data_IF_473994458341
#
_entry.id   IF_473994458341
#
_cell.length_a   1.000
_cell.length_b   1.000
_cell.length_c   1.000
_cell.angle_alpha   90.00
_cell.angle_beta   90.00
_cell.angle_gamma   90.00
#
_symmetry.space_group_name_H-M   'P 1'
#
loop_
_entity.id
_entity.type
_entity.pdbx_description
1 polymer ?
#
# COMPACT_ATOMS: atom_id res chain seq x y z
N UNK A 1 27.78 66.22 27.93
CA UNK A 1 27.17 66.63 26.27
C UNK A 1 26.26 65.59 25.76
N UNK A 2 24.68 65.64 25.74
CA UNK A 2 24.39 64.67 25.65
C UNK A 2 24.18 65.24 24.00
N UNK A 3 23.99 64.48 22.81
CA UNK A 3 23.68 64.72 21.61
C UNK A 3 22.48 64.07 21.11
N UNK A 4 21.29 65.09 21.39
CA UNK A 4 19.85 64.43 20.57
C UNK A 4 19.81 64.56 19.28
N UNK A 5 19.78 63.70 19.03
CA UNK A 5 19.61 63.52 17.39
C UNK A 5 17.81 63.14 17.13
N UNK A 6 17.69 64.09 16.71
CA UNK A 6 15.43 64.38 16.42
C UNK A 6 15.16 62.83 15.10
N UNK A 7 14.51 62.17 15.48
CA UNK A 7 14.27 61.04 14.94
C UNK A 7 13.29 61.83 13.56
N UNK A 8 14.62 61.28 12.35
CA UNK A 8 14.24 61.55 10.96
C UNK A 8 13.02 60.69 10.62
N UNK A 9 11.59 61.10 11.22
CA UNK A 9 10.32 60.36 10.42
C UNK A 9 10.34 60.96 8.93
N UNK A 10 10.85 60.17 8.03
CA UNK A 10 10.63 60.69 6.33
C UNK A 10 9.21 60.68 6.27
N UNK A 11 8.74 61.41 6.07
CA UNK A 11 6.98 61.60 5.66
C UNK A 11 7.06 60.66 4.64
N UNK A 12 6.70 59.54 4.21
CA UNK A 12 5.77 58.84 3.07
C UNK A 12 5.21 59.91 2.61
N UNK A 13 4.67 59.95 1.30
CA UNK A 13 3.79 60.53 0.30
C UNK A 13 2.68 59.22 0.51
N UNK A 14 1.11 60.06 -0.07
CA UNK A 14 0.28 59.24 0.29
C UNK A 14 0.56 58.27 -0.62
N UNK A 15 0.74 58.08 -1.95
CA UNK A 15 1.14 57.73 -3.00
C UNK A 15 2.13 55.93 -2.41
N UNK A 16 3.51 56.47 -1.78
CA UNK A 16 4.17 55.41 -1.38
C UNK A 16 3.61 54.62 -0.08
N UNK A 17 2.31 55.16 0.95
CA UNK A 17 1.70 54.05 1.46
C UNK A 17 0.79 53.20 0.73
N UNK A 18 -0.07 53.74 -0.11
CA UNK A 18 -1.02 53.03 -1.28
C UNK A 18 -0.07 51.88 -1.89
N UNK A 19 1.15 52.44 -2.22
CA UNK A 19 2.12 51.63 -2.68
C UNK A 19 2.40 50.02 -2.05
N UNK A 20 2.62 50.65 -0.70
CA UNK A 20 3.45 49.06 0.21
C UNK A 20 1.69 48.73 1.25
N UNK A 21 0.44 49.59 1.09
CA UNK A 21 -0.46 48.69 1.49
C UNK A 21 -0.65 47.86 0.34
N UNK A 22 -0.59 48.05 -1.22
CA UNK A 22 -1.13 47.23 -1.84
C UNK A 22 -0.22 45.89 -2.00
N UNK A 23 1.35 46.40 -2.18
CA UNK A 23 2.03 45.35 -2.11
C UNK A 23 1.82 44.54 -0.74
N UNK A 24 1.60 44.72 0.25
CA UNK A 24 1.33 43.78 1.22
C UNK A 24 0.15 43.23 1.23
N UNK A 25 -1.17 43.41 0.55
CA UNK A 25 -2.09 42.95 0.40
C UNK A 25 -1.77 41.95 -0.69
N UNK A 26 -1.59 42.66 -1.84
CA UNK A 26 -1.20 41.17 -3.32
C UNK A 26 -0.34 40.40 -2.17
N UNK A 27 0.90 40.37 -1.77
CA UNK A 27 1.89 39.73 -0.90
C UNK A 27 0.72 38.75 0.07
N UNK A 28 0.05 38.91 1.10
CA UNK A 28 -0.55 38.17 1.68
C UNK A 28 -1.58 37.35 0.63
N UNK A 29 -2.07 37.60 -0.35
CA UNK A 29 -3.33 37.05 -1.16
C UNK A 29 -2.08 35.84 -1.89
N UNK A 30 -0.73 36.42 -2.07
CA UNK A 30 -0.46 35.64 -2.80
C UNK A 30 -0.14 34.43 -1.75
N UNK A 31 0.53 34.62 -0.70
CA UNK A 31 1.38 33.41 0.55
C UNK A 31 0.16 32.77 0.98
N UNK A 32 -1.38 33.28 0.89
CA UNK A 32 -2.40 32.52 1.58
C UNK A 32 -3.08 31.89 0.87
N UNK A 33 -2.72 31.87 -0.92
CA UNK A 33 -3.15 30.87 -1.92
C UNK A 33 -2.09 30.10 -2.00
N UNK A 34 -0.61 30.62 -1.75
CA UNK A 34 0.32 29.49 -2.49
C UNK A 34 0.24 28.33 -1.03
N UNK A 35 -0.25 28.90 0.06
CA UNK A 35 -0.17 28.07 1.49
C UNK A 35 -1.27 27.43 1.40
N UNK A 36 -2.19 27.75 1.05
CA UNK A 36 -3.62 26.58 0.53
C UNK A 36 -3.61 26.07 -0.48
N UNK A 37 -2.90 25.98 -1.39
CA UNK A 37 -2.68 25.23 -2.74
C UNK A 37 -1.44 23.92 -2.80
N UNK A 38 -0.76 24.51 -1.67
CA UNK A 38 0.27 23.84 -0.83
C UNK A 38 -0.22 22.63 -0.08
N UNK A 39 -0.68 23.27 1.08
CA UNK A 39 -1.57 22.75 1.91
C UNK A 39 -2.61 21.48 1.46
N UNK A 40 -3.14 21.89 0.39
CA UNK A 40 -4.29 20.80 0.18
C UNK A 40 -3.60 19.77 -0.49
N UNK A 41 -2.86 20.30 -1.64
CA UNK A 41 -2.29 19.11 -2.29
C UNK A 41 -0.98 18.11 -1.62
N UNK A 42 -0.63 18.55 -0.91
CA UNK A 42 0.20 17.35 0.38
C UNK A 42 -0.65 16.58 1.24
N UNK A 43 -1.97 17.58 1.42
CA UNK A 43 -3.04 16.41 2.65
C UNK A 43 -3.52 15.36 1.41
N UNK A 44 -3.68 15.85 0.15
CA UNK A 44 -4.35 14.95 -0.54
C UNK A 44 -3.06 14.21 -1.05
N UNK A 45 -2.03 14.30 -1.49
CA UNK A 45 -1.03 12.88 -1.41
C UNK A 45 -0.75 12.06 -0.35
N UNK A 46 -1.04 13.03 0.93
CA UNK A 46 -0.86 11.76 2.00
C UNK A 46 -2.03 11.09 2.14
N UNK A 47 -3.50 11.48 1.89
CA UNK A 47 -4.75 10.81 2.06
C UNK A 47 -4.25 9.25 0.96
N UNK A 48 -4.29 9.95 -0.53
CA UNK A 48 -4.00 8.48 -1.40
C UNK A 48 -2.72 7.58 -0.82
N UNK A 49 -1.47 8.33 -0.78
CA UNK A 49 -0.41 6.93 0.02
C UNK A 49 -0.74 6.39 1.21
N UNK A 50 -1.79 7.05 2.47
CA UNK A 50 -2.07 5.97 3.10
C UNK A 50 -3.05 5.00 2.57
N UNK A 51 -4.08 5.34 1.75
CA UNK A 51 -5.00 4.51 1.45
C UNK A 51 -4.63 3.59 0.60
N UNK A 52 -2.96 3.61 -0.26
CA UNK A 52 -2.57 3.03 -0.76
C UNK A 52 -1.51 1.66 0.10
N UNK A 53 -1.11 2.33 1.37
CA UNK A 53 -0.54 1.67 2.30
C UNK A 53 -1.62 0.02 2.90
N UNK A 54 -2.49 1.36 3.22
CA UNK A 54 -3.97 0.17 3.61
C UNK A 54 -4.02 -0.86 2.88
N UNK A 55 -4.16 -0.57 1.89
CA UNK A 55 -4.76 -1.45 0.60
C UNK A 55 -3.79 -2.89 0.35
N UNK A 56 -2.18 -2.11 -0.02
CA UNK A 56 -1.19 -3.27 0.67
C UNK A 56 -1.31 -4.12 1.82
N UNK A 57 -1.34 -3.68 3.24
CA UNK A 57 -1.29 -4.21 4.27
C UNK A 57 -2.31 -5.07 4.39
N UNK A 58 -3.73 -4.81 4.27
CA UNK A 58 -4.69 -5.35 3.98
C UNK A 58 -4.31 -7.21 3.08
N UNK A 59 -4.09 -6.48 1.87
CA UNK A 59 -3.43 -8.00 1.21
C UNK A 59 -2.38 -8.58 1.45
N UNK A 60 -1.60 -8.18 2.16
CA UNK A 60 -0.46 -8.84 2.87
C UNK A 60 -1.02 -9.76 4.17
N UNK A 61 -1.92 -9.27 5.05
CA UNK A 61 -2.53 -9.60 6.26
C UNK A 61 -3.00 -11.38 5.74
N UNK A 62 -3.85 -11.05 4.92
CA UNK A 62 -4.93 -12.42 4.11
C UNK A 62 -3.52 -13.01 3.37
N UNK A 63 -2.58 -12.84 2.80
CA UNK A 63 -1.30 -13.74 2.41
C UNK A 63 -0.54 -14.14 3.19
N UNK A 64 -0.23 -13.66 4.43
CA UNK A 64 0.64 -14.48 5.54
C UNK A 64 -0.05 -15.59 6.02
N UNK A 65 -1.34 -15.22 6.42
CA UNK A 65 -2.59 -16.48 6.90
C UNK A 65 -2.34 -17.41 6.27
N UNK A 66 -2.55 -17.55 4.91
CA UNK A 66 -2.29 -18.68 3.33
C UNK A 66 -1.13 -19.78 4.25
N UNK A 67 -0.31 -19.30 4.57
CA UNK A 67 0.98 -19.83 4.41
C UNK A 67 1.31 -20.99 5.90
N UNK A 68 0.15 -20.70 6.80
CA UNK A 68 -0.24 -21.86 7.92
C UNK A 68 -1.39 -22.79 7.52
N UNK A 69 -2.08 -22.29 6.54
CA UNK A 69 -3.03 -22.97 6.49
C UNK A 69 -2.62 -24.00 5.00
N UNK A 70 -2.18 -24.04 4.25
CA UNK A 70 -1.81 -24.92 3.66
C UNK A 70 -1.08 -26.30 4.11
N UNK A 71 -0.06 -26.03 4.66
CA UNK A 71 0.40 -27.41 5.50
C UNK A 71 -0.59 -28.42 6.46
N UNK A 72 -1.63 -27.59 6.91
CA UNK A 72 -2.62 -27.83 8.11
C UNK A 72 -3.72 -28.95 6.55
N UNK A 73 -3.41 -27.95 5.88
CA UNK A 73 -5.31 -29.11 4.93
C UNK A 73 -3.69 -30.02 4.24
N UNK A 74 -2.69 -29.85 3.96
CA UNK A 74 -1.69 -31.04 3.08
C UNK A 74 -1.44 -32.24 4.09
N UNK A 75 -1.30 -32.33 5.19
CA UNK A 75 -0.61 -33.02 6.33
C UNK A 75 -2.17 -34.14 6.97
N UNK A 76 -3.31 -33.03 6.85
CA UNK A 76 -4.86 -33.62 6.97
C UNK A 76 -4.79 -34.81 5.58
N UNK A 77 -4.96 -33.97 4.58
CA UNK A 77 -5.19 -34.87 3.53
C UNK A 77 -4.09 -36.32 3.08
N UNK A 78 -2.76 -36.22 3.64
CA UNK A 78 -1.88 -37.37 3.62
C UNK A 78 -2.00 -38.29 4.76
N UNK A 79 -2.82 -37.78 5.50
CA UNK A 79 -3.45 -39.49 6.83
C UNK A 79 -4.36 -39.17 6.31
N UNK A 80 -5.16 -39.38 5.10
CA UNK A 80 -6.63 -39.50 5.02
C UNK A 80 -7.40 -39.41 6.40
N UNK A 81 -7.24 -37.98 6.76
CA UNK A 81 -8.17 -37.35 7.67
C UNK A 81 -9.14 -36.58 6.90
N UNK A 82 -10.52 -36.05 7.45
CA UNK A 82 -11.08 -35.17 7.22
C UNK A 82 -10.57 -34.12 7.25
N UNK A 83 -10.48 -33.72 6.00
CA UNK A 83 -10.17 -32.56 5.27
C UNK A 83 -11.24 -31.13 5.47
N UNK A 84 -12.49 -31.55 5.59
CA UNK A 84 -13.64 -30.42 5.67
C UNK A 84 -13.09 -29.73 5.76
N UNK A 85 -12.91 -29.11 7.08
CA UNK A 85 -12.73 -27.74 8.24
C UNK A 85 -10.88 -27.05 7.25
N UNK A 86 -10.39 -27.87 7.29
CA UNK A 86 -8.87 -27.37 6.68
C UNK A 86 -9.04 -26.55 5.04
N UNK A 87 -9.66 -27.42 4.20
CA UNK A 87 -10.08 -26.96 2.66
C UNK A 87 -11.26 -25.93 3.00
N UNK A 88 -11.78 -25.95 3.79
CA UNK A 88 -12.95 -24.55 3.88
C UNK A 88 -11.82 -23.98 4.50
N UNK A 89 -11.18 -23.46 4.85
CA UNK A 89 -10.07 -22.18 5.46
C UNK A 89 -9.44 -22.09 4.40
N UNK A 90 -8.87 -22.55 3.80
CA UNK A 90 -8.13 -22.68 2.20
C UNK A 90 -8.89 -21.84 1.01
N UNK A 91 -9.69 -22.22 0.88
CA UNK A 91 -10.50 -21.80 -0.16
C UNK A 91 -11.26 -20.37 0.93
N UNK A 92 -11.79 -20.11 1.70
CA UNK A 92 -12.17 -18.73 2.59
C UNK A 92 -10.98 -17.62 1.79
N UNK A 93 -9.86 -18.64 2.42
CA UNK A 93 -8.44 -17.44 2.36
C UNK A 93 -8.00 -16.84 1.16
N UNK A 94 -8.17 -17.87 0.12
CA UNK A 94 -7.96 -17.80 -1.49
C UNK A 94 -9.01 -16.65 -2.50
N UNK A 95 -9.98 -16.64 -1.49
CA UNK A 95 -11.38 -15.74 -1.90
C UNK A 95 -11.10 -14.63 -1.30
N UNK A 96 -10.69 -14.53 -0.22
CA UNK A 96 -10.29 -13.09 0.31
C UNK A 96 -9.11 -12.25 -0.24
N UNK A 97 -8.12 -12.92 -0.49
CA UNK A 97 -6.64 -12.61 -1.25
C UNK A 97 -7.31 -12.14 -2.66
N UNK A 98 -8.35 -12.70 -3.62
CA UNK A 98 -8.87 -12.34 -4.78
C UNK A 98 -9.95 -11.11 -4.39
N UNK A 99 -10.61 -11.10 -3.52
CA UNK A 99 -11.54 -9.85 -3.53
C UNK A 99 -10.69 -8.74 -2.84
N UNK A 100 -9.40 -9.27 -2.32
CA UNK A 100 -8.21 -7.81 -2.17
C UNK A 100 -7.52 -7.26 -3.26
N UNK A 101 -7.46 -8.74 -4.23
CA UNK A 101 -6.15 -8.39 -5.01
C UNK A 101 -7.05 -7.03 -6.23
N UNK A 102 -7.85 -7.04 -6.08
CA UNK A 102 -8.77 -5.48 -7.04
C UNK A 102 -8.64 -4.48 -6.49
N UNK A 103 -7.61 -4.20 -5.50
CA UNK A 103 -7.66 -2.72 -5.01
C UNK A 103 -6.12 -2.56 -5.20
N UNK A 104 -4.82 -4.07 -5.46
CA UNK A 104 -3.80 -3.50 -5.48
C UNK A 104 -3.20 -3.37 -7.20
N UNK A 105 -4.27 -4.30 -7.89
CA UNK A 105 -3.49 -4.22 -9.18
C UNK A 105 -3.83 -3.22 -10.00
N UNK A 106 -4.54 -1.69 -9.70
CA UNK A 106 -4.12 -0.53 -10.05
C UNK A 106 -2.72 0.04 -9.98
N UNK A 107 -2.35 -0.50 -8.75
CA UNK A 107 -0.87 0.20 -8.87
C UNK A 107 0.29 -0.31 -9.44
N UNK A 108 0.21 -1.62 -9.71
CA UNK A 108 0.81 -2.64 -9.96
C UNK A 108 1.38 -2.05 -11.53
N UNK A 109 3.11 -2.24 -11.66
CA UNK A 109 3.81 -2.45 -13.01
C UNK A 109 3.42 -3.44 -14.02
N UNK A 110 3.72 -3.62 -14.99
CA UNK A 110 3.41 -4.63 -16.29
C UNK A 110 3.30 -5.55 -15.67
N UNK A 111 4.38 -6.10 -15.29
CA UNK A 111 5.20 -7.55 -14.97
C UNK A 111 4.36 -7.54 -13.63
N UNK A 112 4.03 -7.52 -12.54
CA UNK A 112 3.04 -7.02 -11.46
C UNK A 112 1.60 -7.59 -11.70
N UNK A 113 1.32 -6.61 -12.94
CA UNK A 113 0.05 -7.15 -13.52
C UNK A 113 -0.11 -8.56 -13.84
N UNK A 114 0.96 -9.23 -14.77
CA UNK A 114 0.59 -9.97 -15.44
C UNK A 114 0.60 -11.24 -14.22
N UNK A 115 1.58 -11.24 -13.12
CA UNK A 115 2.25 -11.85 -11.67
C UNK A 115 0.23 -11.77 -11.22
N UNK A 116 -0.73 -10.68 -10.94
CA UNK A 116 -1.73 -10.72 -10.96
C UNK A 116 -2.59 -11.82 -11.94
N UNK A 117 -2.51 -11.48 -12.50
CA UNK A 117 -3.57 -12.50 -13.58
C UNK A 117 -2.86 -14.17 -13.61
N UNK A 118 -2.03 -14.01 -13.16
CA UNK A 118 -1.78 -15.66 -12.95
C UNK A 118 -1.67 -16.03 -11.48
N UNK A 119 -2.44 -15.44 -10.46
CA UNK A 119 -2.62 -15.77 -9.59
C UNK A 119 -4.17 -15.48 -9.64
N UNK A 120 -4.92 -15.09 -10.08
CA UNK A 120 -6.48 -15.04 -10.10
C UNK A 120 -6.39 -16.57 -11.06
N UNK A 121 -6.03 -16.51 -12.14
CA UNK A 121 -6.52 -18.01 -12.90
C UNK A 121 -5.82 -19.14 -12.50
N UNK A 122 -5.08 -19.10 -11.52
CA UNK A 122 -4.60 -20.63 -10.57
C UNK A 122 -5.67 -20.42 -9.33
N UNK A 123 -5.77 -19.30 -8.82
CA UNK A 123 -6.90 -19.57 -7.78
C UNK A 123 -8.22 -20.40 -8.27
N UNK A 124 -8.51 -19.69 -9.77
CA UNK A 124 -10.21 -19.89 -9.60
C UNK A 124 -9.82 -21.66 -10.44
N UNK A 125 -8.82 -22.01 -10.84
CA UNK A 125 -8.67 -23.81 -11.26
C UNK A 125 -8.51 -24.19 -9.97
N UNK A 126 -7.52 -23.57 -8.76
CA UNK A 126 -7.75 -24.65 -8.04
C UNK A 126 -9.22 -24.62 -6.81
N UNK A 127 -9.81 -23.46 -7.32
CA UNK A 127 -11.23 -23.56 -6.07
C UNK A 127 -12.24 -24.83 -7.11
N UNK A 128 -12.09 -24.54 -8.45
CA UNK A 128 -13.15 -25.28 -9.17
C UNK A 128 -12.24 -27.16 -9.18
N UNK A 129 -11.24 -27.25 -9.01
CA UNK A 129 -10.81 -28.94 -8.52
C UNK A 129 -10.63 -29.25 -7.27
N UNK A 130 -10.69 -28.54 -5.98
CA UNK A 130 -11.34 -28.66 -4.87
C UNK A 130 -12.19 -28.71 -4.82
N UNK A 131 -13.50 -28.41 -5.29
CA UNK A 131 -14.71 -28.95 -5.41
C UNK A 131 -15.13 -30.12 -6.33
N UNK A 132 -14.44 -30.67 -7.10
CA UNK A 132 -14.71 -31.51 -7.73
C UNK A 132 -14.02 -32.64 -6.85
N UNK A 133 -13.14 -32.31 -6.07
CA UNK A 133 -12.48 -33.61 -4.98
C UNK A 133 -12.34 -33.38 -3.95
N UNK A 134 -14.01 -33.57 -3.56
CA UNK A 134 -14.07 -33.30 -2.09
C UNK A 134 -13.41 -34.16 -0.71
N UNK A 135 -12.69 -35.02 -1.50
CA UNK A 135 -12.33 -36.40 -0.36
C UNK A 135 -10.84 -35.51 -0.46
N UNK A 136 -9.57 -35.13 -1.21
CA UNK A 136 -8.37 -34.49 -0.96
C UNK A 136 -7.41 -35.44 -1.38
N UNK A 137 -8.08 -36.83 -2.02
CA UNK A 137 -7.00 -37.68 -2.81
C UNK A 137 -6.10 -37.67 -3.08
N UNK A 138 -5.85 -36.68 -3.98
CA UNK A 138 -4.77 -36.38 -5.01
C UNK A 138 -4.51 -34.69 -4.83
N UNK A 139 -3.47 -35.11 -3.64
CA UNK A 139 -3.08 -34.09 -2.95
C UNK A 139 -1.58 -33.61 -3.54
N UNK A 140 -0.71 -34.45 -4.58
CA UNK A 140 0.20 -33.96 -5.31
C UNK A 140 0.32 -32.64 -6.16
N UNK A 141 -1.22 -32.99 -7.11
CA UNK A 141 -0.53 -31.64 -7.83
C UNK A 141 -1.49 -30.57 -7.50
N UNK A 142 -2.23 -30.79 -6.30
CA UNK A 142 -2.73 -29.69 -5.52
C UNK A 142 -1.72 -28.83 -4.51
N UNK A 143 -1.20 -29.82 -4.18
CA UNK A 143 -0.01 -28.67 -3.74
C UNK A 143 1.20 -27.96 -4.54
N UNK A 144 1.52 -28.69 -5.93
CA UNK A 144 2.27 -27.47 -6.75
C UNK A 144 1.55 -26.19 -7.23
N UNK A 145 -0.04 -26.42 -6.99
CA UNK A 145 -1.10 -25.67 -7.11
C UNK A 145 -1.35 -24.44 -6.34
N UNK A 146 -0.93 -24.78 -4.97
CA UNK A 146 -0.92 -24.36 -3.94
C UNK A 146 0.37 -23.60 -3.57
N UNK A 147 1.63 -23.89 -4.13
CA UNK A 147 2.77 -23.16 -4.14
C UNK A 147 3.04 -22.72 -5.06
N UNK A 148 2.38 -22.52 -5.88
CA UNK A 148 2.33 -21.65 -7.04
C UNK A 148 1.66 -20.30 -6.89
N UNK A 149 0.64 -20.74 -6.75
CA UNK A 149 -0.44 -19.60 -5.65
C UNK A 149 0.30 -18.99 -5.06
N UNK A 150 0.74 -19.53 -4.11
CA UNK A 150 2.05 -18.47 -2.71
C UNK A 150 2.81 -18.11 -3.50
N UNK A 151 4.13 -18.46 -4.22
CA UNK A 151 5.18 -17.50 -4.79
C UNK A 151 4.29 -16.73 -5.45
N UNK A 152 3.30 -16.74 -6.13
CA UNK A 152 2.44 -15.49 -6.66
C UNK A 152 1.82 -14.92 -6.21
N UNK A 153 1.67 -14.73 -4.54
CA UNK A 153 1.21 -14.11 -3.72
C UNK A 153 2.34 -13.08 -3.33
N UNK A 154 3.35 -13.72 -3.03
CA UNK A 154 4.48 -12.86 -2.43
C UNK A 154 5.49 -12.08 -3.59
N UNK A 155 5.20 -12.29 -4.79
CA UNK A 155 5.75 -11.42 -6.04
C UNK A 155 5.06 -10.08 -6.07
N UNK A 156 3.34 -10.40 -5.78
CA UNK A 156 2.29 -9.67 -5.94
C UNK A 156 2.81 -8.64 -4.92
N UNK A 157 3.15 -8.66 -3.48
CA UNK A 157 3.00 -8.02 -2.02
C UNK A 157 4.56 -7.38 -2.80
N UNK A 158 5.75 -7.85 -3.51
CA UNK A 158 6.73 -7.44 -4.01
C UNK A 158 6.72 -6.12 -4.83
N UNK A 159 5.45 -6.25 -5.61
CA UNK A 159 5.11 -5.41 -6.83
C UNK A 159 4.40 -4.43 -6.28
N UNK A 160 3.59 -4.67 -5.29
CA UNK A 160 2.92 -3.81 -4.42
C UNK A 160 3.58 -2.82 -3.85
N UNK A 161 4.81 -3.62 -3.07
CA UNK A 161 5.58 -2.86 -2.21
C UNK A 161 6.64 -1.39 -3.31
N UNK A 162 6.75 -2.11 -4.40
CA UNK A 162 7.35 -0.85 -5.33
C UNK A 162 6.71 -0.24 -5.87
N UNK A 163 5.06 -0.27 -6.00
CA UNK A 163 4.30 0.16 -6.75
C UNK A 163 4.05 1.76 -5.35
N UNK A 164 4.30 1.75 -3.84
CA UNK A 164 4.18 2.12 -3.17
C UNK A 164 5.09 3.01 -2.38
N UNK A 165 6.66 2.37 -2.93
CA UNK A 165 7.65 3.00 -2.24
C UNK A 165 8.30 2.82 -0.91
N UNK A 166 7.48 1.59 -0.99
CA UNK A 166 8.08 0.30 0.43
C UNK A 166 9.49 -0.50 -0.02
N UNK A 167 10.32 0.06 -0.90
CA UNK A 167 11.03 -0.81 -1.54
C UNK A 167 12.18 -1.21 -0.89
N UNK A 168 12.15 0.47 0.22
CA UNK A 168 13.35 -0.38 1.63
C UNK A 168 12.91 -1.23 2.54
N UNK A 169 11.90 -2.03 2.53
CA UNK A 169 11.15 -2.26 3.95
C UNK A 169 12.07 -3.79 3.61
N UNK A 170 13.50 -4.26 3.55
CA UNK A 170 14.26 -5.25 3.74
C UNK A 170 13.23 -6.13 4.61
N UNK A 171 12.44 -7.21 4.35
CA UNK A 171 12.04 -8.40 5.55
C UNK A 171 13.03 -9.13 5.77
N UNK A 172 13.77 -8.39 6.90
CA UNK A 172 14.88 -9.46 7.95
C UNK A 172 13.54 -9.77 9.44
N UNK A 173 13.84 -11.13 9.02
CA UNK A 173 12.96 -11.97 9.95
C UNK A 173 13.14 -11.25 11.59
N UNK A 174 12.53 -11.10 11.90
CA UNK A 174 11.61 -11.07 13.35
C UNK A 174 12.67 -10.00 14.47
N UNK A 175 12.26 -8.52 13.98
CA UNK A 175 12.35 -8.39 15.30
C UNK A 175 12.87 -6.79 15.08
N UNK A 176 11.97 -5.55 16.07
CA UNK A 176 12.21 -4.22 15.91
C UNK A 176 12.09 -3.38 14.23
N UNK A 177 10.84 -2.65 14.18
CA UNK A 177 10.62 -1.75 13.38
C UNK A 177 10.87 -0.09 13.57
N UNK A 178 11.65 0.39 13.59
CA UNK A 178 12.21 1.60 14.12
C UNK A 178 13.24 2.19 12.63
N UNK A 179 12.42 3.30 11.98
CA UNK A 179 13.40 3.81 11.06
C UNK A 179 12.71 5.25 10.32
N UNK A 180 13.42 6.35 10.15
CA UNK A 180 12.61 7.74 9.84
C UNK A 180 12.67 7.56 8.46
N UNK A 181 11.34 8.02 7.86
CA UNK A 181 11.17 8.24 6.45
C UNK A 181 11.59 9.50 6.40
N UNK A 182 12.88 10.08 5.39
CA UNK A 182 12.55 11.17 4.33
C UNK A 182 11.84 11.37 3.37
N UNK A 183 11.24 12.15 2.84
CA UNK A 183 10.53 12.52 1.84
C UNK A 183 11.12 12.85 1.03
N UNK A 184 12.11 12.73 0.32
CA UNK A 184 12.59 13.58 -1.33
C UNK A 184 11.82 14.13 -2.34
N UNK A 185 11.65 15.06 -2.71
CA UNK A 185 10.68 15.84 -3.98
C UNK A 185 11.47 15.65 -4.67
N UNK A 186 10.49 15.52 -5.97
CA UNK A 186 10.89 15.14 -7.23
C UNK A 186 9.58 16.23 -7.82
#
# INVERSE_FOLDING_TARGET
MNSDLPPQTAKLSGWDRLLMVGGFLATTICTSYFGFVAQDRTAECQSIRTQRLGDVERFRTVAAEFEALVPNYMQAALRGKDTTASRTAVLLNLRQQRAKLAFVVPYLDADGKESARRFDEAVVNFVVEADKNPTGVNVGPLYQELSYIFENSQDLIAASNRATGMDNIQVTTGRFWKRTLTCSDS
#
